data_IF_769031406400
#
_entry.id   IF_769031406400
#
_cell.length_a   1.000
_cell.length_b   1.000
_cell.length_c   1.000
_cell.angle_alpha   90.00
_cell.angle_beta   90.00
_cell.angle_gamma   90.00
#
_symmetry.space_group_name_H-M   'P 1'
#
loop_
_entity.id
_entity.type
_entity.pdbx_description
1 polymer ?
#
# COMPACT_ATOMS: atom_id res chain seq x y z
N UNK A 1 22.35 28.66 -23.16
CA UNK A 1 21.90 27.52 -22.49
C UNK A 1 21.23 27.67 -21.76
N UNK A 2 19.83 26.84 -21.75
CA UNK A 2 19.31 25.76 -22.81
C UNK A 2 17.92 25.89 -22.65
N UNK A 3 16.87 26.67 -23.58
CA UNK A 3 15.39 26.97 -24.00
C UNK A 3 14.70 25.70 -24.35
N UNK A 4 16.05 24.96 -24.42
CA UNK A 4 15.51 23.26 -25.07
C UNK A 4 15.36 22.10 -24.22
N UNK A 5 15.24 22.65 -22.71
CA UNK A 5 15.17 21.63 -21.92
C UNK A 5 13.21 21.49 -21.51
N UNK A 6 12.62 20.70 -22.05
CA UNK A 6 12.43 20.18 -23.32
C UNK A 6 10.94 19.75 -23.82
N UNK A 7 10.17 20.43 -25.01
CA UNK A 7 8.66 19.56 -24.71
C UNK A 7 8.39 18.04 -24.57
N UNK A 8 9.11 17.50 -25.36
CA UNK A 8 9.66 15.83 -24.94
C UNK A 8 9.78 15.49 -23.58
N UNK A 9 10.46 16.00 -23.27
CA UNK A 9 10.73 16.03 -21.67
C UNK A 9 9.40 16.40 -21.06
N UNK A 10 8.79 16.97 -20.98
CA UNK A 10 7.71 17.43 -20.39
C UNK A 10 6.85 16.46 -20.99
N UNK A 11 6.46 15.67 -22.31
CA UNK A 11 5.64 15.25 -22.29
C UNK A 11 5.67 13.59 -21.98
N UNK A 12 7.64 13.22 -21.72
CA UNK A 12 7.83 12.40 -21.16
C UNK A 12 7.06 12.01 -19.96
N UNK A 13 7.67 13.30 -19.19
CA UNK A 13 6.99 13.64 -17.79
C UNK A 13 5.63 13.29 -17.54
N UNK A 14 4.43 13.69 -18.50
CA UNK A 14 3.35 13.45 -18.78
C UNK A 14 2.73 11.82 -18.77
N UNK A 15 3.64 11.55 -19.65
CA UNK A 15 3.13 9.90 -20.20
C UNK A 15 3.38 8.98 -18.77
N UNK A 16 5.06 9.10 -18.13
CA UNK A 16 5.10 8.34 -16.46
C UNK A 16 4.37 9.04 -15.63
N UNK A 17 3.72 10.20 -15.50
CA UNK A 17 2.98 10.58 -14.14
C UNK A 17 1.43 9.48 -14.23
N UNK A 18 0.81 9.52 -15.88
CA UNK A 18 -0.18 8.90 -16.14
C UNK A 18 -0.21 6.85 -15.79
N UNK A 19 1.24 6.61 -16.50
CA UNK A 19 1.55 4.92 -16.35
C UNK A 19 1.48 5.11 -14.66
N UNK A 20 1.85 6.05 -13.63
CA UNK A 20 1.56 5.39 -12.37
C UNK A 20 0.24 5.42 -11.42
N UNK A 21 0.48 4.33 -10.47
CA UNK A 21 -0.70 4.28 -9.68
C UNK A 21 -0.75 5.23 -8.71
N UNK A 22 -2.37 5.67 -8.58
CA UNK A 22 -2.60 6.67 -7.88
C UNK A 22 -2.95 5.82 -6.02
N UNK A 23 -2.14 6.96 -5.44
CA UNK A 23 -2.18 6.79 -3.82
C UNK A 23 -3.82 7.18 -3.15
N UNK A 24 -4.36 6.44 -2.31
CA UNK A 24 -5.30 7.15 -1.32
C UNK A 24 -5.17 6.85 -0.17
N UNK A 25 -5.39 7.65 0.80
CA UNK A 25 -4.89 7.41 2.54
C UNK A 25 -5.73 7.36 3.18
N UNK A 26 -6.11 6.74 4.15
CA UNK A 26 -7.23 6.85 5.12
C UNK A 26 -6.21 7.12 6.19
N UNK A 27 -6.51 8.75 6.75
CA UNK A 27 -5.78 9.33 7.49
C UNK A 27 -6.76 9.33 9.10
N UNK A 28 -6.27 9.02 9.94
CA UNK A 28 -6.64 8.98 11.18
C UNK A 28 -5.95 9.94 12.39
N UNK A 29 -6.90 10.45 13.56
CA UNK A 29 -5.80 10.96 14.30
C UNK A 29 -5.69 9.87 15.57
N UNK A 30 -5.89 8.65 15.15
CA UNK A 30 -5.30 7.91 16.51
C UNK A 30 -5.72 6.29 16.17
N UNK A 31 -5.33 5.14 16.49
CA UNK A 31 -5.82 4.04 16.48
C UNK A 31 -7.09 3.69 16.53
N UNK A 32 -7.79 2.76 16.07
CA UNK A 32 -9.05 2.70 17.04
C UNK A 32 -10.31 3.22 16.02
N UNK A 33 -9.78 4.75 15.14
CA UNK A 33 -10.63 5.34 14.62
C UNK A 33 -11.37 4.90 13.32
N UNK A 34 -11.19 3.60 13.10
CA UNK A 34 -11.75 2.78 11.67
C UNK A 34 -11.10 2.98 10.34
N UNK A 35 -9.74 3.48 10.06
CA UNK A 35 -9.32 3.67 9.69
C UNK A 35 -8.92 2.04 8.11
N UNK A 36 -8.73 0.96 9.08
CA UNK A 36 -8.42 0.15 8.16
C UNK A 36 -10.00 -0.58 7.87
N UNK A 37 -11.11 -0.44 8.81
CA UNK A 37 -12.46 -1.02 8.10
C UNK A 37 -13.10 -0.43 7.36
N UNK A 38 -12.97 0.79 6.98
CA UNK A 38 -13.05 2.19 6.10
C UNK A 38 -12.15 1.33 4.72
N UNK A 39 -10.85 0.98 4.58
CA UNK A 39 -10.27 0.66 3.45
C UNK A 39 -10.80 -0.42 3.30
N UNK A 40 -11.00 -1.40 3.77
CA UNK A 40 -11.66 -2.69 3.63
C UNK A 40 -12.95 -2.60 2.89
N UNK A 41 -13.71 -1.64 3.62
CA UNK A 41 -15.07 -1.51 2.87
C UNK A 41 -14.91 -1.00 1.51
N UNK A 42 -14.10 -0.02 1.29
CA UNK A 42 -13.60 0.75 -0.11
C UNK A 42 -13.09 -0.36 -1.27
N UNK A 43 -12.15 -1.58 -0.77
CA UNK A 43 -12.23 -2.96 -1.10
C UNK A 43 -12.79 -3.88 -1.81
N UNK A 44 -14.31 -3.69 -0.87
CA UNK A 44 -15.32 -4.45 -1.35
C UNK A 44 -15.93 -3.78 -2.44
N UNK A 45 -16.53 -2.51 -2.42
CA UNK A 45 -17.00 -1.58 -2.83
C UNK A 45 -16.43 -1.65 -4.71
N UNK A 46 -14.47 -1.42 -4.54
CA UNK A 46 -14.37 -1.66 -5.87
C UNK A 46 -14.23 -3.47 -6.50
N UNK A 47 -14.48 -4.55 -5.71
CA UNK A 47 -14.17 -5.27 -5.74
C UNK A 47 -15.42 -5.87 -6.53
N UNK A 48 -17.06 -4.93 -5.93
CA UNK A 48 -17.85 -5.30 -6.75
C UNK A 48 -18.16 -4.68 -7.64
N UNK A 49 -17.45 -3.07 -8.18
CA UNK A 49 -17.65 -2.88 -9.77
C UNK A 49 -16.83 -3.56 -10.46
N UNK A 50 -15.86 -4.87 -10.12
CA UNK A 50 -15.15 -5.60 -11.13
C UNK A 50 -13.75 -5.11 -11.41
N UNK A 51 -13.24 -4.06 -10.33
CA UNK A 51 -11.85 -4.01 -10.02
C UNK A 51 -11.07 -4.89 -9.66
N UNK A 52 -9.73 -4.95 -10.18
CA UNK A 52 -8.95 -6.08 -9.39
C UNK A 52 -8.49 -5.41 -8.15
N UNK A 53 -8.83 -6.46 -6.85
CA UNK A 53 -8.19 -5.71 -5.50
C UNK A 53 -7.59 -6.96 -4.81
N UNK A 54 -6.30 -6.91 -4.36
CA UNK A 54 -5.81 -7.73 -3.55
C UNK A 54 -5.60 -6.70 -2.00
N UNK A 55 -5.54 -7.86 -1.29
CA UNK A 55 -5.42 -7.07 0.10
C UNK A 55 -3.47 -7.68 0.48
N UNK A 56 -2.75 -6.63 0.41
CA UNK A 56 -1.31 -6.79 0.29
C UNK A 56 -0.70 -6.99 2.13
N UNK A 57 -1.57 -6.15 2.90
CA UNK A 57 -1.12 -6.01 4.79
C UNK A 57 -2.15 -5.34 4.99
N UNK A 58 -3.23 -6.15 6.04
CA UNK A 58 -3.83 -5.59 6.71
C UNK A 58 -3.70 -6.03 8.17
N UNK A 59 -3.98 -4.92 9.03
CA UNK A 59 -3.60 -5.49 10.47
C UNK A 59 -5.04 -5.34 11.40
N UNK A 60 -5.57 -6.73 11.83
CA UNK A 60 -6.96 -6.21 12.20
C UNK A 60 -7.15 -5.47 13.54
N UNK A 61 -5.87 -6.17 14.21
CA UNK A 61 -5.63 -6.37 15.98
C UNK A 61 -7.17 -6.79 16.11
N UNK A 62 -7.21 -7.75 15.72
CA UNK A 62 -8.53 -8.78 16.60
C UNK A 62 -9.93 -8.17 16.78
N UNK A 63 -10.47 -6.87 16.13
CA UNK A 63 -11.21 -6.73 15.56
C UNK A 63 -12.55 -7.54 14.44
N UNK A 64 -12.92 -8.37 15.24
CA UNK A 64 -14.16 -9.35 14.20
C UNK A 64 -14.56 -8.99 13.55
N UNK A 65 -15.25 -7.80 13.25
CA UNK A 65 -16.05 -7.24 12.08
C UNK A 65 -14.81 -6.85 11.03
N UNK A 66 -13.70 -6.08 11.28
CA UNK A 66 -12.61 -6.11 10.45
C UNK A 66 -11.92 -7.96 9.69
N UNK A 67 -11.87 -8.41 10.79
CA UNK A 67 -11.35 -9.91 9.95
C UNK A 67 -12.44 -10.15 9.26
N UNK A 68 -13.55 -10.15 9.16
CA UNK A 68 -15.01 -10.33 8.20
C UNK A 68 -14.98 -10.05 7.21
N UNK A 69 -14.81 -8.47 7.15
CA UNK A 69 -14.17 -7.67 6.05
C UNK A 69 -13.15 -8.46 5.13
N UNK A 70 -11.95 -8.81 5.83
CA UNK A 70 -11.14 -9.38 5.20
C UNK A 70 -10.79 -10.69 4.56
N UNK A 71 -11.83 -11.53 4.85
CA UNK A 71 -12.00 -13.12 4.21
C UNK A 71 -13.04 -12.43 3.27
N UNK A 72 -13.16 -12.16 2.10
CA UNK A 72 -13.91 -11.66 1.09
C UNK A 72 -13.28 -11.26 0.07
N UNK A 73 -11.91 -10.71 0.66
CA UNK A 73 -11.05 -10.28 -0.64
C UNK A 73 -10.13 -11.62 -0.44
N UNK A 74 -9.23 -11.09 -2.01
CA UNK A 74 -7.71 -12.04 -2.06
C UNK A 74 -6.95 -11.47 -1.19
N UNK A 75 -5.73 -12.04 -0.56
CA UNK A 75 -4.96 -11.71 -0.11
C UNK A 75 -3.38 -12.31 -0.48
N UNK A 76 -2.66 -11.98 -0.08
CA UNK A 76 -1.27 -11.90 -0.21
C UNK A 76 -0.79 -12.65 0.68
N UNK A 77 -0.09 -13.53 0.71
CA UNK A 77 0.59 -14.30 1.57
C UNK A 77 1.17 -13.52 2.57
N UNK A 78 1.93 -12.55 3.87
CA UNK A 78 2.87 -12.46 4.22
C UNK A 78 4.16 -13.01 4.00
N UNK A 79 5.20 -11.95 4.17
CA UNK A 79 6.47 -12.69 4.07
C UNK A 79 7.03 -12.73 5.19
N UNK A 80 7.68 -13.93 5.97
CA UNK A 80 8.20 -14.54 6.82
C UNK A 80 9.43 -14.57 7.06
N UNK A 81 9.97 -13.69 8.09
CA UNK A 81 11.28 -13.26 8.39
C UNK A 81 11.70 -13.66 9.97
N UNK A 82 13.03 -13.99 9.99
CA UNK A 82 13.42 -13.84 11.37
C UNK A 82 14.36 -13.24 11.53
N UNK A 83 14.00 -11.95 12.44
CA UNK A 83 14.90 -10.88 13.32
C UNK A 83 14.90 -11.31 15.01
N UNK A 84 16.04 -11.17 15.28
CA UNK A 84 16.25 -11.13 16.68
C UNK A 84 15.97 -13.01 17.28
N UNK A 85 15.71 -13.59 16.50
CA UNK A 85 15.18 -14.84 17.26
C UNK A 85 13.72 -15.06 17.26
N UNK A 86 13.10 -14.07 16.47
CA UNK A 86 11.66 -13.68 16.57
C UNK A 86 11.23 -13.68 14.87
N UNK A 87 10.48 -14.76 14.41
CA UNK A 87 9.67 -14.89 13.31
C UNK A 87 8.47 -13.63 13.06
N UNK A 88 8.99 -12.54 12.26
CA UNK A 88 8.25 -11.71 12.12
C UNK A 88 7.42 -11.46 10.73
N UNK A 89 6.30 -11.05 10.33
CA UNK A 89 6.11 -10.95 9.46
C UNK A 89 5.41 -9.74 8.65
N UNK A 90 5.94 -9.66 7.53
CA UNK A 90 5.59 -8.33 6.51
C UNK A 90 5.24 -8.39 5.48
N UNK A 91 4.87 -6.68 4.80
CA UNK A 91 4.76 -6.83 3.39
C UNK A 91 5.43 -7.77 2.63
N UNK A 92 4.36 -8.31 1.41
CA UNK A 92 5.44 -9.02 0.65
C UNK A 92 5.41 -8.25 -0.82
N UNK A 93 6.27 -6.87 -1.28
CA UNK A 93 6.36 -5.94 -2.14
C UNK A 93 6.00 -6.77 -3.34
N UNK A 94 7.22 -7.52 -3.53
CA UNK A 94 7.59 -8.34 -4.85
C UNK A 94 6.58 -9.95 -5.49
N UNK A 95 5.98 -10.13 -3.93
CA UNK A 95 4.64 -10.47 -4.54
C UNK A 95 3.18 -9.96 -5.18
N UNK A 96 2.82 -8.75 -4.81
CA UNK A 96 2.48 -7.76 -5.17
C UNK A 96 2.63 -7.53 -6.82
N UNK A 97 3.82 -7.02 -6.76
CA UNK A 97 4.50 -6.34 -8.19
C UNK A 97 4.29 -7.58 -9.02
N UNK A 98 4.28 -9.00 -8.59
CA UNK A 98 4.20 -9.99 -9.49
C UNK A 98 2.81 -10.67 -10.04
N UNK A 99 1.90 -10.11 -9.10
CA UNK A 99 0.62 -10.42 -9.03
C UNK A 99 -0.28 -9.36 -10.04
N UNK A 100 0.48 -8.15 -10.23
CA UNK A 100 -0.10 -6.76 -11.00
C UNK A 100 -1.36 -6.46 -11.10
N UNK A 101 -2.01 -6.40 -9.36
CA UNK A 101 -3.51 -6.06 -9.29
C UNK A 101 -4.02 -4.68 -9.80
N UNK A 102 -4.82 -4.62 -10.22
CA UNK A 102 -5.40 -3.31 -10.83
C UNK A 102 -4.96 -1.83 -9.07
N UNK A 103 -5.61 -2.29 -7.92
CA UNK A 103 -5.72 -2.17 -6.19
C UNK A 103 -5.05 -2.96 -5.16
N UNK A 104 -4.23 -2.47 -4.20
CA UNK A 104 -3.88 -3.05 -3.60
C UNK A 104 -4.06 -2.39 -2.05
N UNK A 105 -4.60 -3.57 -1.04
CA UNK A 105 -4.93 -2.57 -0.22
C UNK A 105 -3.36 -2.57 1.31
N UNK A 106 -3.04 -1.94 1.82
CA UNK A 106 -1.47 -1.80 2.62
C UNK A 106 -1.98 -1.35 3.55
N UNK A 107 -2.03 -1.71 4.96
CA UNK A 107 -1.89 -0.88 5.77
C UNK A 107 -0.58 -0.10 6.43
N UNK A 108 -0.94 0.98 7.27
CA UNK A 108 0.40 1.47 8.28
C UNK A 108 1.28 1.82 7.52
N UNK A 109 0.70 3.05 6.92
CA UNK A 109 1.86 3.48 5.62
C UNK A 109 3.54 3.92 6.25
N UNK A 110 3.09 4.69 7.61
CA UNK A 110 4.40 5.42 8.62
C UNK A 110 5.64 3.88 9.38
N UNK A 111 5.13 2.48 8.82
CA UNK A 111 5.56 1.67 9.62
C UNK A 111 7.27 1.49 8.65
N UNK A 112 7.91 1.22 9.51
CA UNK A 112 9.48 0.82 10.12
C UNK A 112 9.65 -0.80 9.61
N UNK A 113 9.91 -1.23 8.29
CA UNK A 113 9.83 -2.27 8.18
C UNK A 113 10.95 -3.39 9.13
N UNK A 114 10.84 -4.40 9.08
CA UNK A 114 11.83 -4.85 9.68
C UNK A 114 13.44 -4.97 9.20
N UNK A 115 14.55 -5.04 9.81
CA UNK A 115 15.81 -5.12 9.15
C UNK A 115 16.35 -6.00 8.15
N UNK A 116 16.74 -6.01 6.79
CA UNK A 116 17.30 -6.88 6.19
C UNK A 116 16.05 -6.61 4.75
N UNK A 117 15.45 -5.79 5.18
CA UNK A 117 13.86 -5.78 4.36
C UNK A 117 14.76 -5.03 2.78
N UNK A 118 14.09 -4.83 2.01
CA UNK A 118 14.38 -4.35 0.71
C UNK A 118 14.55 -2.70 0.69
N UNK A 119 13.08 -2.88 1.51
CA UNK A 119 13.15 -0.79 2.01
C UNK A 119 13.00 -1.11 3.53
N UNK A 120 13.57 0.26 3.97
CA UNK A 120 13.69 0.89 5.56
C UNK A 120 12.09 0.87 5.73
N UNK A 121 11.39 1.39 4.98
CA UNK A 121 10.09 1.95 5.17
C UNK A 121 8.97 1.68 4.36
N UNK A 122 7.79 1.34 4.72
CA UNK A 122 6.61 0.95 4.63
C UNK A 122 5.56 1.70 2.74
N UNK A 123 5.98 3.16 3.06
CA UNK A 123 6.06 3.92 2.11
C UNK A 123 6.79 4.02 1.05
N UNK A 124 7.91 3.37 1.18
CA UNK A 124 8.83 2.91 0.00
C UNK A 124 8.64 1.83 -1.23
N UNK A 125 7.86 0.87 -0.03
CA UNK A 125 7.50 -0.18 -1.00
C UNK A 125 5.84 0.22 -1.51
N UNK A 126 5.45 0.77 -1.10
CA UNK A 126 4.01 1.13 -1.55
C UNK A 126 5.04 2.63 -3.06
N UNK A 127 5.92 3.17 -2.42
CA UNK A 127 6.56 4.12 -3.76
C UNK A 127 7.13 3.01 -4.99
N UNK A 128 7.31 1.70 -4.56
CA UNK A 128 7.82 1.48 -5.67
C UNK A 128 6.33 0.52 -6.58
N UNK A 129 5.27 0.21 -5.86
CA UNK A 129 4.45 -0.55 -6.05
C UNK A 129 3.10 0.22 -7.26
N UNK A 130 3.41 1.40 -6.20
CA UNK A 130 2.15 3.03 -7.61
C UNK A 130 3.45 3.12 -8.45
N UNK A 131 5.16 3.10 -8.72
CA UNK A 131 5.81 2.99 -9.54
C UNK A 131 5.84 2.03 -10.67
N UNK A 132 5.36 0.95 -10.52
CA UNK A 132 4.56 0.03 -11.53
C UNK A 132 2.91 -0.26 -11.81
N UNK A 133 2.61 0.95 -11.55
CA UNK A 133 1.14 0.94 -12.22
C UNK A 133 0.03 0.59 -11.38
N UNK A 134 0.42 -0.27 -10.14
CA UNK A 134 -0.26 -0.55 -9.29
C UNK A 134 -0.96 0.71 -8.59
N UNK A 135 -2.68 0.71 -8.51
CA UNK A 135 -2.72 1.59 -7.15
C UNK A 135 -3.12 1.36 -5.65
N UNK A 136 -2.62 2.00 -4.92
CA UNK A 136 -2.23 1.56 -3.52
C UNK A 136 -3.51 2.87 -2.43
N UNK A 137 -4.39 1.66 -1.70
CA UNK A 137 -4.78 2.41 -0.58
C UNK A 137 -4.59 2.06 0.51
N UNK A 138 -4.13 2.76 1.63
CA UNK A 138 -3.39 2.65 3.20
C UNK A 138 -4.08 3.67 3.92
N UNK A 139 -3.63 2.88 5.24
CA UNK A 139 -4.07 3.64 6.28
C UNK A 139 -2.82 4.69 6.89
N UNK A 140 -2.98 5.97 7.35
CA UNK A 140 -1.76 6.37 8.07
C UNK A 140 -2.71 7.40 9.45
N UNK A 141 -1.89 7.16 10.58
CA UNK A 141 -2.03 7.93 11.68
C UNK A 141 -1.23 9.60 11.66
N UNK A 142 -1.97 10.49 11.79
CA UNK A 142 -1.24 12.05 11.67
C UNK A 142 -0.17 12.06 12.47
N UNK A 143 -0.06 11.54 13.76
CA UNK A 143 1.45 11.51 14.31
C UNK A 143 2.27 10.81 13.83
N UNK A 144 1.96 10.75 12.85
CA UNK A 144 3.68 9.68 12.15
C UNK A 144 3.89 10.54 10.92
N UNK A 145 2.81 11.71 10.31
CA UNK A 145 3.17 12.43 9.12
C UNK A 145 4.80 12.78 9.45
N UNK A 146 5.13 13.40 10.34
CA UNK A 146 6.37 13.89 10.68
C UNK A 146 7.24 12.86 10.24
N UNK A 147 7.35 11.95 10.43
CA UNK A 147 8.48 10.40 10.54
C UNK A 147 8.22 9.69 9.15
N UNK A 148 7.60 10.52 7.72
CA UNK A 148 7.43 9.64 6.67
C UNK A 148 8.77 10.82 6.02
#
# INVERSE_FOLDING_TARGET
MNSVENKADTFLRMIRRAQRGHLKIYLGYAAGVGKTYQMLLEGHRLKEEGIDVVVGLVETHGRIETERLLKGLESIPRRRQEYRGIAVEELDGDAILNRKPQVALIDELAHTNVPGSRNDKRYQDVQDILAAGVHVITTLNIQHLETL
#
